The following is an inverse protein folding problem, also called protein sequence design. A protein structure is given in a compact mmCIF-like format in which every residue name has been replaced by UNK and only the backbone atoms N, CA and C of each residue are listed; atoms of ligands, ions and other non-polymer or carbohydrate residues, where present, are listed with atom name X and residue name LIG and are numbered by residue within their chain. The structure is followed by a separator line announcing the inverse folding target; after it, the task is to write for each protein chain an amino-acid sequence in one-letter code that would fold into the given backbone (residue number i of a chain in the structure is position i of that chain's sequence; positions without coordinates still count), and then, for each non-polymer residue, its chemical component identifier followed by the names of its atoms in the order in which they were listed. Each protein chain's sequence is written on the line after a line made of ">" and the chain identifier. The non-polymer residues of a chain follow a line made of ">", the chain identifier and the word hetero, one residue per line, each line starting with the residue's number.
data_IF_185495405140
#
_entry.id   IF_185495405140
#
_cell.length_a   1.000
_cell.length_b   1.000
_cell.length_c   1.000
_cell.angle_alpha   90.00
_cell.angle_beta   90.00
_cell.angle_gamma   90.00
#
_symmetry.space_group_name_H-M   'P 1'
#
loop_
_entity.id
_entity.type
_entity.pdbx_description
1 polymer ?
#
# COMPACT_ATOMS: atom_id res chain seq x y z
N UNK A 1 69.73 38.76 -61.10
CA UNK A 1 69.67 39.17 -59.58
C UNK A 1 70.67 38.50 -59.15
N UNK A 2 71.81 39.64 -58.21
CA UNK A 2 72.66 39.10 -57.27
C UNK A 2 73.71 37.58 -57.18
N UNK A 3 74.70 37.26 -57.44
CA UNK A 3 76.22 37.76 -56.63
C UNK A 3 75.93 37.57 -55.08
N UNK A 4 76.65 37.10 -54.39
CA UNK A 4 78.13 36.76 -54.35
C UNK A 4 78.70 36.04 -53.22
N UNK A 5 79.93 36.10 -52.48
CA UNK A 5 81.11 35.94 -53.06
C UNK A 5 81.38 34.11 -53.51
N UNK A 6 82.14 33.44 -52.78
CA UNK A 6 84.25 33.60 -52.33
C UNK A 6 83.45 33.47 -50.52
N UNK A 7 84.95 33.46 -50.12
CA UNK A 7 86.20 32.50 -49.96
C UNK A 7 86.61 31.53 -48.49
N UNK A 8 87.59 31.29 -47.83
CA UNK A 8 88.46 30.19 -49.44
C UNK A 8 88.82 28.93 -48.39
N UNK A 9 90.11 28.37 -48.67
CA UNK A 9 91.57 27.40 -48.71
C UNK A 9 91.54 26.63 -47.67
N UNK A 10 92.54 25.29 -47.76
CA UNK A 10 92.75 23.93 -46.92
C UNK A 10 94.12 25.11 -45.86
N UNK A 11 94.36 24.74 -44.70
CA UNK A 11 95.59 24.33 -44.07
C UNK A 11 95.57 22.70 -43.72
N UNK A 12 96.73 22.32 -43.80
CA UNK A 12 97.17 20.58 -43.04
C UNK A 12 97.61 21.01 -41.55
N UNK A 13 97.12 19.96 -40.75
CA UNK A 13 98.51 19.24 -40.54
C UNK A 13 98.54 18.86 -39.18
N UNK A 14 98.66 17.35 -38.51
CA UNK A 14 99.49 16.75 -37.49
C UNK A 14 99.36 16.84 -36.28
N UNK A 15 99.53 15.79 -35.23
CA UNK A 15 100.32 15.09 -34.44
C UNK A 15 99.88 15.71 -33.02
N UNK A 16 98.96 14.90 -32.15
CA UNK A 16 98.83 15.48 -31.11
C UNK A 16 99.79 14.80 -29.82
N UNK A 17 99.81 15.55 -28.22
CA UNK A 17 99.94 14.19 -27.15
C UNK A 17 98.53 14.57 -26.59
N UNK A 18 98.66 13.59 -25.69
CA UNK A 18 97.72 12.87 -24.83
C UNK A 18 98.21 13.84 -23.18
N UNK A 19 97.08 14.43 -22.81
CA UNK A 19 97.42 14.74 -21.21
C UNK A 19 95.65 14.71 -20.79
N UNK A 20 95.41 12.88 -20.24
CA UNK A 20 94.19 13.15 -19.48
C UNK A 20 94.14 14.24 -18.04
N UNK A 21 93.25 14.81 -18.10
CA UNK A 21 92.57 15.00 -16.84
C UNK A 21 91.43 15.26 -16.87
N UNK A 22 90.70 14.06 -15.90
CA UNK A 22 89.43 13.64 -15.95
C UNK A 22 88.39 14.56 -15.38
N UNK A 23 87.80 15.69 -16.42
CA UNK A 23 86.67 16.47 -16.79
C UNK A 23 85.59 15.75 -15.64
N UNK A 24 84.79 15.68 -14.74
CA UNK A 24 84.14 14.95 -14.14
C UNK A 24 82.21 15.60 -14.52
N UNK A 25 82.54 15.12 -15.77
CA UNK A 25 81.05 14.94 -16.94
C UNK A 25 79.83 14.58 -15.75
N UNK A 26 79.16 15.66 -14.81
CA UNK A 26 78.31 15.07 -14.08
C UNK A 26 77.17 14.81 -14.59
N UNK A 27 76.81 13.42 -14.51
CA UNK A 27 75.55 13.19 -15.74
C UNK A 27 74.44 13.85 -15.70
N UNK A 28 74.01 14.16 -15.98
CA UNK A 28 73.02 15.52 -15.77
C UNK A 28 71.87 14.12 -16.45
N UNK A 29 72.04 13.31 -17.50
CA UNK A 29 71.00 12.12 -17.53
C UNK A 29 69.91 11.93 -16.51
N UNK A 30 70.59 11.43 -14.74
CA UNK A 30 69.84 10.81 -13.96
C UNK A 30 68.53 11.79 -13.92
N UNK A 31 69.10 13.02 -13.28
CA UNK A 31 68.39 14.28 -13.01
C UNK A 31 66.97 14.66 -13.85
N UNK A 32 67.37 14.39 -15.23
CA UNK A 32 66.74 14.53 -16.05
C UNK A 32 65.88 13.61 -16.54
N UNK A 33 66.28 12.14 -16.04
CA UNK A 33 64.91 10.97 -16.18
C UNK A 33 64.18 11.09 -14.70
N UNK A 34 64.95 11.63 -13.48
CA UNK A 34 63.91 11.97 -12.57
C UNK A 34 63.12 13.18 -12.60
N UNK A 35 63.11 13.93 -13.13
CA UNK A 35 62.34 15.11 -13.49
C UNK A 35 61.07 14.68 -14.50
N UNK A 36 61.81 14.00 -15.48
CA UNK A 36 60.36 13.22 -16.55
C UNK A 36 59.42 11.76 -16.00
N UNK A 37 59.84 11.37 -15.00
CA UNK A 37 59.38 10.35 -14.18
C UNK A 37 58.60 11.34 -13.00
N UNK A 38 59.03 12.14 -12.47
CA UNK A 38 58.06 13.18 -11.58
C UNK A 38 56.73 14.09 -12.23
N UNK A 39 57.42 14.44 -13.16
CA UNK A 39 56.26 15.19 -14.22
C UNK A 39 55.04 14.09 -15.03
N UNK A 40 55.65 12.70 -15.45
CA UNK A 40 54.93 11.87 -15.80
C UNK A 40 53.63 11.45 -14.41
N UNK A 41 54.34 10.94 -13.30
CA UNK A 41 53.78 10.84 -11.95
C UNK A 41 52.46 11.89 -11.64
N UNK A 42 53.17 13.68 -11.71
CA UNK A 42 52.24 14.51 -11.80
C UNK A 42 51.07 14.69 -12.63
N UNK A 43 51.45 14.65 -13.87
CA UNK A 43 50.13 14.57 -15.08
C UNK A 43 49.44 13.49 -14.56
N UNK A 44 49.50 12.08 -14.85
CA UNK A 44 49.14 11.33 -14.25
C UNK A 44 48.05 11.64 -12.83
N UNK A 45 48.56 12.40 -11.85
CA UNK A 45 47.70 12.53 -10.57
C UNK A 45 46.56 13.50 -10.94
N UNK A 46 47.24 14.29 -12.00
CA UNK A 46 46.10 15.47 -12.71
C UNK A 46 44.98 14.90 -13.72
N UNK A 47 45.29 14.28 -14.16
CA UNK A 47 44.28 14.00 -15.02
C UNK A 47 43.23 12.85 -13.72
N UNK A 48 43.99 11.58 -13.11
CA UNK A 48 43.03 11.10 -12.42
C UNK A 48 42.51 11.99 -11.49
N UNK A 49 42.73 13.00 -10.68
CA UNK A 49 41.81 14.16 -10.30
C UNK A 49 40.70 14.87 -10.89
N UNK A 50 41.56 14.80 -12.28
CA UNK A 50 40.02 15.85 -13.14
C UNK A 50 39.09 14.65 -13.24
N UNK A 51 39.57 13.57 -13.88
CA UNK A 51 38.61 12.23 -13.87
C UNK A 51 37.71 11.63 -12.55
N UNK A 52 38.61 12.14 -11.25
CA UNK A 52 37.33 12.13 -10.68
C UNK A 52 36.09 13.10 -10.19
N UNK A 53 36.88 13.80 -10.34
CA UNK A 53 36.35 15.21 -10.24
C UNK A 53 34.82 15.18 -11.38
N UNK A 54 35.03 14.43 -12.58
CA UNK A 54 33.95 14.59 -13.53
C UNK A 54 32.61 13.00 -12.99
N UNK A 55 33.25 12.17 -12.49
CA UNK A 55 32.61 10.75 -11.94
C UNK A 55 32.15 11.44 -10.60
N UNK A 56 32.28 12.27 -10.21
CA UNK A 56 31.53 12.95 -8.77
C UNK A 56 30.45 14.12 -8.80
N UNK A 57 30.53 14.83 -10.60
CA UNK A 57 29.71 15.38 -10.87
C UNK A 57 28.74 14.96 -11.67
N UNK A 58 28.89 13.51 -12.69
CA UNK A 58 28.01 12.47 -13.02
C UNK A 58 27.55 12.51 -11.56
N UNK A 59 27.91 11.58 -10.60
CA UNK A 59 27.09 10.90 -9.71
C UNK A 59 26.10 11.94 -9.20
N UNK A 60 26.39 13.48 -8.75
CA UNK A 60 25.71 14.03 -8.15
C UNK A 60 24.60 14.83 -9.20
N UNK A 61 24.77 14.79 -10.35
CA UNK A 61 23.58 15.38 -11.43
C UNK A 61 23.22 13.81 -11.55
N UNK A 62 22.85 12.81 -11.16
CA UNK A 62 22.11 11.66 -11.45
C UNK A 62 21.43 11.40 -10.06
N UNK A 63 21.85 11.80 -9.12
CA UNK A 63 21.34 12.11 -7.59
C UNK A 63 20.33 13.05 -7.48
N UNK A 64 20.32 14.27 -8.21
CA UNK A 64 19.63 15.55 -8.44
C UNK A 64 18.56 15.05 -9.76
N UNK A 65 18.45 14.09 -10.23
CA UNK A 65 18.07 13.42 -11.55
C UNK A 65 16.65 12.66 -10.94
N UNK A 66 17.05 11.73 -10.14
CA UNK A 66 16.24 11.09 -9.07
C UNK A 66 15.36 11.76 -8.25
N UNK A 67 16.17 12.68 -7.42
CA UNK A 67 15.42 13.69 -6.65
C UNK A 67 14.34 14.63 -7.56
N UNK A 68 14.84 14.81 -8.54
CA UNK A 68 13.54 15.91 -9.41
C UNK A 68 12.61 14.65 -9.84
N UNK A 69 12.76 13.37 -10.42
CA UNK A 69 11.59 12.56 -11.19
C UNK A 69 10.92 12.16 -9.80
N UNK A 70 11.36 11.88 -9.07
CA UNK A 70 10.72 11.45 -7.24
C UNK A 70 9.76 12.34 -7.34
N UNK A 71 10.18 13.97 -7.08
CA UNK A 71 9.43 14.82 -7.18
C UNK A 71 8.32 15.16 -7.86
N UNK A 72 8.59 14.98 -8.81
CA UNK A 72 7.67 15.18 -9.85
C UNK A 72 6.36 14.02 -10.22
N UNK A 73 7.03 13.06 -9.81
CA UNK A 73 5.57 11.94 -9.55
C UNK A 73 4.86 12.06 -8.25
N UNK A 74 5.07 11.99 -6.84
CA UNK A 74 5.07 12.51 -6.18
C UNK A 74 4.15 13.83 -5.39
N UNK A 75 4.27 15.04 -6.72
CA UNK A 75 3.28 16.29 -6.12
C UNK A 75 2.42 16.03 -7.31
N UNK A 76 2.60 15.57 -8.72
CA UNK A 76 2.07 15.14 -9.71
C UNK A 76 0.91 13.65 -9.35
N UNK A 77 1.23 12.96 -8.94
CA UNK A 77 0.76 11.76 -9.18
C UNK A 77 0.17 11.85 -7.57
N UNK A 78 1.32 11.28 -6.66
CA UNK A 78 0.73 11.05 -4.86
C UNK A 78 -0.06 11.77 -4.75
N UNK A 79 0.35 13.32 -4.61
CA UNK A 79 -0.68 14.51 -3.88
C UNK A 79 -1.66 14.26 -5.07
N UNK A 80 -2.12 14.08 -6.22
CA UNK A 80 -3.28 14.42 -6.56
C UNK A 80 -4.45 13.31 -6.52
N UNK A 81 -3.50 12.11 -6.10
CA UNK A 81 -4.49 10.70 -5.69
C UNK A 81 -4.90 10.97 -4.29
N UNK A 82 -3.94 11.66 -3.26
CA UNK A 82 -4.40 12.37 -2.37
C UNK A 82 -5.81 13.32 -2.22
N UNK A 83 -5.60 14.37 -2.84
CA UNK A 83 -6.54 15.06 -2.92
C UNK A 83 -8.20 14.55 -3.98
N UNK A 84 -7.89 13.68 -4.67
CA UNK A 84 -9.21 13.05 -5.01
C UNK A 84 -9.49 12.49 -3.95
N UNK A 85 -8.78 11.52 -3.18
CA UNK A 85 -9.36 10.45 -2.26
C UNK A 85 -10.34 11.69 -1.30
N UNK A 86 -10.39 13.03 -1.26
CA UNK A 86 -10.29 14.03 0.15
C UNK A 86 -10.15 14.03 1.19
N UNK A 87 -9.00 13.41 1.70
CA UNK A 87 -8.52 13.34 2.63
C UNK A 87 -7.36 14.26 2.86
N UNK A 88 -6.98 15.44 3.93
CA UNK A 88 -6.35 16.13 3.79
C UNK A 88 -4.63 15.67 4.13
N UNK A 89 -4.00 15.14 3.50
CA UNK A 89 -2.80 13.98 3.96
C UNK A 89 -1.58 14.90 4.74
N UNK A 90 -1.70 16.10 4.24
CA UNK A 90 -0.86 16.83 4.91
C UNK A 90 -0.65 17.55 6.31
N UNK A 91 -1.82 17.30 6.78
CA UNK A 91 -2.63 17.63 8.34
C UNK A 91 -2.48 16.62 9.33
N UNK A 92 -2.19 15.24 8.81
CA UNK A 92 -2.55 13.67 9.24
C UNK A 92 -1.08 13.66 10.34
N UNK A 93 -0.49 13.37 11.72
CA UNK A 93 0.24 13.24 12.36
C UNK A 93 0.89 11.78 12.09
N UNK A 94 0.29 10.74 11.68
CA UNK A 94 0.37 9.75 11.80
C UNK A 94 -0.52 8.52 11.49
N UNK A 95 -0.43 7.16 11.63
CA UNK A 95 -1.28 5.93 10.45
C UNK A 95 -2.82 6.25 11.00
N UNK A 96 -2.75 6.63 12.53
CA UNK A 96 -4.34 6.50 13.17
C UNK A 96 -5.45 7.76 13.23
N UNK A 97 -4.58 8.95 12.70
CA UNK A 97 -5.21 10.16 11.98
C UNK A 97 -5.80 9.58 11.00
N UNK A 98 -5.21 9.13 10.11
CA UNK A 98 -5.37 8.90 8.43
C UNK A 98 -6.97 7.69 8.65
N UNK A 99 -6.63 6.43 9.33
CA UNK A 99 -7.41 5.46 9.72
C UNK A 99 -8.81 5.89 9.92
N UNK A 100 -8.73 6.69 11.50
CA UNK A 100 -9.70 7.51 11.89
C UNK A 100 -10.37 8.61 10.61
N UNK A 101 -9.72 9.17 9.70
CA UNK A 101 -10.71 10.36 9.09
C UNK A 101 -11.15 8.52 7.63
N UNK A 102 -10.84 7.99 7.56
CA UNK A 102 -11.73 7.21 6.55
C UNK A 102 -12.68 6.68 7.13
N UNK A 103 -12.87 6.26 8.50
CA UNK A 103 -13.97 5.82 9.26
C UNK A 103 -15.12 6.73 9.74
N UNK A 104 -14.27 7.97 9.57
CA UNK A 104 -15.51 9.41 9.66
C UNK A 104 -16.16 9.02 7.98
N UNK A 105 -15.74 9.05 6.94
CA UNK A 105 -16.15 9.03 5.87
C UNK A 105 -17.23 7.74 5.40
N UNK A 106 -16.72 6.72 5.73
CA UNK A 106 -17.59 5.85 6.13
C UNK A 106 -18.71 5.73 6.61
N UNK A 107 -18.88 6.17 7.87
CA UNK A 107 -20.27 6.55 8.71
C UNK A 107 -21.09 6.93 8.26
N UNK A 108 -21.25 8.00 7.30
CA UNK A 108 -22.02 9.04 6.62
C UNK A 108 -22.27 8.27 5.30
N UNK A 109 -21.21 8.33 4.54
CA UNK A 109 -21.38 8.24 2.99
C UNK A 109 -20.85 6.98 1.89
N UNK A 110 -20.29 5.76 2.98
CA UNK A 110 -19.71 4.33 2.62
C UNK A 110 -19.31 4.31 1.04
N UNK A 111 -21.29 3.80 0.39
CA UNK A 111 -21.09 3.73 -0.74
C UNK A 111 -21.04 4.69 -1.87
N UNK A 112 -21.06 5.56 -1.75
CA UNK A 112 -21.06 7.07 -2.68
C UNK A 112 -19.37 7.28 -2.46
N UNK A 113 -19.08 7.40 -1.24
CA UNK A 113 -16.81 7.04 -1.27
C UNK A 113 -16.74 5.94 -1.74
N UNK A 114 -16.87 4.51 -2.06
CA UNK A 114 -16.45 3.54 -2.45
C UNK A 114 -16.49 3.90 -4.14
N UNK A 115 -17.43 4.08 -4.37
CA UNK A 115 -17.95 4.42 -5.97
C UNK A 115 -16.67 5.96 -6.42
N UNK A 116 -16.65 7.27 -5.84
CA UNK A 116 -15.74 7.79 -6.04
C UNK A 116 -14.60 7.27 -6.11
N UNK A 117 -14.03 6.59 -5.00
CA UNK A 117 -12.73 6.37 -4.85
C UNK A 117 -12.08 5.19 -6.21
N UNK A 118 -12.88 4.45 -6.54
CA UNK A 118 -13.09 3.60 -7.57
C UNK A 118 -12.58 4.20 -8.95
N UNK A 119 -13.74 5.11 -8.91
CA UNK A 119 -13.81 6.04 -10.33
C UNK A 119 -12.97 7.05 -10.88
N UNK A 120 -12.65 7.95 -9.46
CA UNK A 120 -12.09 9.00 -9.58
C UNK A 120 -10.38 9.15 -9.04
N UNK A 121 -10.23 8.18 -8.19
CA UNK A 121 -8.85 8.03 -7.18
C UNK A 121 -8.06 6.86 -7.35
N UNK A 122 -8.46 5.60 -7.98
CA UNK A 122 -7.80 4.13 -8.45
C UNK A 122 -6.78 4.60 -9.62
N UNK A 123 -7.46 5.25 -10.16
CA UNK A 123 -6.92 5.16 -11.32
C UNK A 123 -5.57 6.24 -11.54
N UNK A 124 -5.79 7.33 -10.40
CA UNK A 124 -4.30 7.90 -10.35
C UNK A 124 -3.34 7.46 -9.23
N UNK A 125 -3.57 6.27 -9.13
CA UNK A 125 -2.43 5.48 -8.41
C UNK A 125 -1.82 4.21 -8.93
N UNK A 126 -2.82 3.55 -10.11
CA UNK A 126 -3.02 2.38 -11.01
C UNK A 126 -1.33 2.38 -12.00
N UNK A 127 -0.90 3.48 -12.62
CA UNK A 127 0.36 4.14 -13.29
C UNK A 127 1.65 4.00 -12.00
N UNK A 128 1.58 4.29 -11.03
CA UNK A 128 2.38 5.20 -9.88
C UNK A 128 3.35 4.13 -9.23
N UNK A 129 3.25 3.06 -9.65
CA UNK A 129 4.30 1.64 -8.92
C UNK A 129 5.38 1.75 -10.44
N UNK A 130 4.79 1.65 -11.49
CA UNK A 130 5.91 1.36 -12.83
C UNK A 130 6.31 3.18 -12.97
N UNK A 131 5.88 3.94 -12.92
CA UNK A 131 6.53 4.79 -12.98
C UNK A 131 7.40 5.10 -11.80
N UNK A 132 7.22 5.19 -10.89
CA UNK A 132 8.81 5.14 -9.42
C UNK A 132 9.99 3.80 -9.99
N UNK A 133 9.13 2.80 -10.51
CA UNK A 133 10.20 2.04 -10.90
C UNK A 133 11.35 2.07 -11.57
N UNK A 134 10.37 3.18 -12.71
CA UNK A 134 11.09 3.83 -13.82
C UNK A 134 11.89 4.56 -14.11
N UNK A 135 12.13 5.35 -12.47
CA UNK A 135 13.27 6.26 -12.14
C UNK A 135 14.29 5.87 -12.72
N UNK A 136 15.37 6.42 -13.48
CA UNK A 136 17.09 6.12 -13.39
C UNK A 136 17.65 6.25 -12.54
N UNK A 137 18.35 5.27 -11.66
CA UNK A 137 18.94 5.56 -9.93
C UNK A 137 20.20 5.09 -10.64
N UNK A 138 21.26 5.51 -9.78
CA UNK A 138 22.21 4.68 -9.53
C UNK A 138 22.08 3.78 -8.50
N UNK A 139 22.78 2.67 -8.71
CA UNK A 139 23.13 1.32 -7.72
C UNK A 139 22.56 1.33 -6.13
N UNK A 140 23.41 2.80 -5.60
CA UNK A 140 23.67 3.33 -4.46
C UNK A 140 22.19 3.76 -3.47
N UNK A 141 21.43 4.03 -4.71
CA UNK A 141 20.17 4.46 -3.95
C UNK A 141 18.91 4.13 -4.85
N UNK A 142 19.40 2.28 -5.69
CA UNK A 142 18.08 1.82 -6.04
C UNK A 142 17.28 0.81 -5.44
N UNK A 143 17.74 0.13 -4.32
CA UNK A 143 16.90 -0.55 -3.27
C UNK A 143 15.87 0.77 -3.00
N UNK A 144 15.85 1.66 -2.44
CA UNK A 144 15.39 2.94 -2.09
C UNK A 144 14.43 3.20 -3.13
N UNK A 145 14.74 3.33 -3.83
CA UNK A 145 13.22 3.30 -5.43
C UNK A 145 12.52 2.28 -5.33
N UNK A 146 13.08 1.26 -5.35
CA UNK A 146 12.36 0.14 -6.11
C UNK A 146 11.41 0.08 -4.55
N UNK A 147 11.77 -0.04 -3.20
CA UNK A 147 10.82 0.26 -2.00
C UNK A 147 9.96 1.27 -2.20
N UNK A 148 10.14 2.43 -2.39
CA UNK A 148 9.09 3.36 -3.10
C UNK A 148 7.91 2.69 -4.04
N UNK A 149 8.40 2.41 -4.85
CA UNK A 149 7.92 1.77 -6.35
C UNK A 149 6.69 0.71 -5.31
N UNK A 150 7.37 -0.20 -4.79
CA UNK A 150 7.06 -1.42 -3.79
C UNK A 150 5.78 -1.04 -2.64
N UNK A 151 6.23 0.50 -2.22
CA UNK A 151 4.81 0.83 -1.04
C UNK A 151 3.64 1.60 -1.98
N UNK A 152 3.92 1.89 -2.90
CA UNK A 152 2.84 3.02 -3.81
C UNK A 152 1.87 1.31 -4.26
N UNK A 153 2.82 0.23 -4.50
CA UNK A 153 1.93 -1.33 -5.05
C UNK A 153 1.05 -1.88 -3.67
N UNK A 154 1.83 -1.63 -2.58
CA UNK A 154 1.14 -1.93 -1.42
C UNK A 154 -0.30 -1.32 -1.22
N UNK A 155 -0.08 0.54 -1.24
CA UNK A 155 -1.21 1.22 -1.19
C UNK A 155 -2.17 1.48 -2.32
N UNK A 156 -1.79 0.76 -3.56
CA UNK A 156 -2.86 0.67 -4.17
C UNK A 156 -3.84 -0.89 -4.45
N UNK A 157 -2.82 -1.81 -4.17
CA UNK A 157 -3.63 -2.61 -3.44
C UNK A 157 -4.47 -2.66 -1.95
N UNK A 158 -4.64 -1.63 -1.35
CA UNK A 158 -4.63 -1.88 -0.19
C UNK A 158 -6.09 -1.21 -0.65
N UNK A 159 -6.57 0.12 -1.38
CA UNK A 159 -7.45 1.32 -2.29
C UNK A 159 -8.75 0.21 -2.64
N UNK A 160 -7.77 -0.86 -3.56
CA UNK A 160 -8.09 -1.38 -4.53
C UNK A 160 -9.16 -2.71 -3.37
N UNK A 161 -8.59 -3.38 -2.26
CA UNK A 161 -9.29 -4.12 -1.47
C UNK A 161 -10.57 -3.06 -1.14
N UNK A 162 -10.02 -1.96 -0.40
CA UNK A 162 -11.06 -1.29 -0.01
C UNK A 162 -12.60 -1.03 -0.48
N UNK A 163 -11.78 -0.91 -2.08
CA UNK A 163 -12.90 -0.60 -2.97
C UNK A 163 -13.69 -1.93 -3.22
N UNK A 164 -13.22 -3.15 -3.23
CA UNK A 164 -14.09 -4.61 -3.61
C UNK A 164 -15.07 -4.98 -2.26
N UNK A 165 -14.53 -4.11 -1.31
CA UNK A 165 -15.12 -4.74 -0.37
C UNK A 165 -16.30 -4.16 -0.06
N UNK A 166 -15.95 -2.90 0.09
CA UNK A 166 -17.34 -1.66 -0.27
C UNK A 166 -18.45 -1.79 -1.28
N UNK A 167 -18.00 -2.59 -2.06
CA UNK A 167 -19.25 -3.32 -3.48
C UNK A 167 -20.12 -3.90 -2.50
N UNK A 168 -19.89 -4.60 -1.59
CA UNK A 168 -20.24 -5.80 -1.27
C UNK A 168 -21.25 -4.87 0.38
N UNK A 169 -21.38 -3.79 0.27
CA UNK A 169 -22.31 -2.78 0.73
C UNK A 169 -23.63 -2.71 -0.17
N UNK A 170 -23.43 -2.73 -1.12
CA UNK A 170 -24.68 -2.59 -1.92
C UNK A 170 -25.41 -3.58 -1.20
N UNK A 171 -25.68 -4.92 -1.71
CA UNK A 171 -26.43 -5.74 -1.19
C UNK A 171 -27.06 -5.84 0.01
N UNK A 172 -25.83 -5.99 0.83
CA UNK A 172 -26.11 -6.07 2.57
C UNK A 172 -27.22 -4.77 2.98
N UNK A 173 -26.73 -3.71 2.68
CA UNK A 173 -28.33 -3.06 3.04
C UNK A 173 -29.85 -2.90 2.67
N UNK A 174 -29.83 -3.33 1.64
CA UNK A 174 -30.71 -4.03 0.82
C UNK A 174 -31.30 -5.70 1.54
N UNK A 175 -30.37 -6.04 2.09
CA UNK A 175 -30.70 -7.14 3.40
C UNK A 175 -31.45 -6.58 4.36
N UNK A 176 -29.93 -5.81 4.92
CA UNK A 176 -30.43 -5.06 6.61
C UNK A 176 -32.21 -4.90 6.91
N UNK A 177 -32.54 -3.66 5.75
CA UNK A 177 -33.86 -3.50 5.12
C UNK A 177 -34.08 -4.32 6.06
N UNK A 178 -34.50 -5.66 5.30
CA UNK A 178 -35.92 -6.80 5.70
C UNK A 178 -35.24 -7.58 6.52
N UNK A 179 -34.34 -7.16 7.31
CA UNK A 179 -33.75 -7.96 8.45
C UNK A 179 -34.91 -8.14 10.13
N UNK A 180 -35.41 -6.80 9.82
CA UNK A 180 -36.15 -6.55 11.11
C UNK A 180 -37.13 -7.13 10.89
N UNK A 181 -37.72 -6.83 10.22
CA UNK A 181 -39.66 -6.92 9.54
C UNK A 181 -39.47 -8.87 9.40
N UNK A 182 -38.55 -9.61 8.52
CA UNK A 182 -38.23 -10.83 8.90
C UNK A 182 -37.93 -11.57 10.41
N UNK A 183 -37.12 -10.94 11.28
CA UNK A 183 -37.64 -11.15 12.86
C UNK A 183 -38.43 -10.96 13.45
N UNK A 184 -39.89 -10.13 12.95
CA UNK A 184 -40.98 -9.46 13.20
C UNK A 184 -41.92 -10.66 12.83
N UNK A 185 -41.96 -10.79 11.77
CA UNK A 185 -42.66 -12.41 10.75
C UNK A 185 -42.39 -13.74 11.89
N UNK A 186 -40.94 -13.70 12.15
CA UNK A 186 -40.69 -14.99 12.65
C UNK A 186 -41.40 -14.83 13.95
N UNK A 187 -41.45 -14.06 14.79
CA UNK A 187 -42.07 -13.54 16.28
C UNK A 187 -43.50 -13.70 15.86
N UNK A 188 -43.92 -12.87 15.00
CA UNK A 188 -45.37 -12.88 14.89
C UNK A 188 -46.12 -14.62 14.75
N UNK A 189 -45.04 -15.43 13.33
CA UNK A 189 -45.55 -16.95 13.89
C UNK A 189 -45.13 -17.58 15.21
N UNK A 190 -44.30 -17.57 15.77
CA UNK A 190 -45.13 -17.94 17.08
C UNK A 190 -45.67 -17.49 17.62
N UNK A 191 -46.52 -16.78 17.61
CA UNK A 191 -47.91 -15.99 18.45
C UNK A 191 -49.07 -16.24 17.79
N UNK A 192 -48.93 -16.57 16.22
CA UNK A 192 -49.99 -16.72 15.19
C UNK A 192 -49.24 -18.10 14.47
N UNK A 193 -49.26 -19.23 14.97
CA UNK A 193 -48.73 -20.29 13.94
C UNK A 193 -49.67 -20.63 12.70
N UNK A 194 -50.68 -20.33 12.25
CA UNK A 194 -51.73 -20.45 11.38
C UNK A 194 -52.34 -19.45 10.28
N UNK A 195 -51.40 -18.08 10.48
CA UNK A 195 -51.03 -17.05 9.65
C UNK A 195 -50.24 -16.50 8.85
N UNK A 196 -50.40 -16.99 7.56
CA UNK A 196 -49.89 -17.29 6.21
C UNK A 196 -48.83 -15.96 6.17
N UNK A 197 -49.33 -14.84 6.52
CA UNK A 197 -49.02 -14.01 6.52
C UNK A 197 -47.38 -13.75 6.94
N UNK A 198 -47.27 -14.21 8.39
CA UNK A 198 -45.65 -14.25 8.84
C UNK A 198 -45.07 -15.47 8.29
N UNK A 199 -45.50 -16.29 7.47
CA UNK A 199 -44.84 -17.22 7.24
C UNK A 199 -43.57 -17.69 6.21
N UNK A 200 -43.73 -16.81 5.35
CA UNK A 200 -42.61 -16.48 3.89
C UNK A 200 -41.08 -15.83 4.69
N UNK A 201 -41.39 -14.70 5.28
CA UNK A 201 -40.20 -14.04 6.32
C UNK A 201 -40.01 -14.94 7.22
N UNK A 202 -40.58 -15.46 8.18
CA UNK A 202 -40.00 -15.84 9.42
C UNK A 202 -39.45 -17.07 8.87
N UNK A 203 -39.76 -18.25 7.87
CA UNK A 203 -38.87 -19.36 7.28
C UNK A 203 -37.62 -18.74 7.20
N UNK A 204 -37.28 -17.19 6.08
CA UNK A 204 -36.15 -16.93 5.52
C UNK A 204 -35.35 -16.46 7.06
N UNK A 205 -35.91 -15.83 8.04
CA UNK A 205 -34.86 -15.40 8.96
C UNK A 205 -34.74 -16.69 9.76
N UNK A 206 -35.23 -18.37 9.94
CA UNK A 206 -34.91 -18.99 10.29
C UNK A 206 -33.94 -19.19 9.86
N UNK A 207 -33.76 -19.19 8.47
CA UNK A 207 -32.95 -19.28 7.72
C UNK A 207 -31.38 -19.02 8.24
N UNK A 208 -31.64 -17.37 7.97
CA UNK A 208 -30.30 -16.27 8.52
C UNK A 208 -29.70 -16.75 10.14
N UNK A 209 -30.10 -17.31 10.85
CA UNK A 209 -30.69 -17.63 12.42
C UNK A 209 -29.13 -18.95 12.26
N UNK A 210 -29.55 -19.79 11.16
CA UNK A 210 -28.97 -21.33 11.69
C UNK A 210 -27.90 -20.60 10.47
N UNK A 211 -27.59 -20.10 9.55
CA UNK A 211 -26.43 -19.67 9.30
C UNK A 211 -25.50 -19.18 9.79
N UNK A 212 -26.02 -18.00 11.27
CA UNK A 212 -25.72 -17.81 11.89
C UNK A 212 -24.51 -18.59 13.02
N UNK A 213 -25.52 -19.77 13.42
CA UNK A 213 -25.10 -20.82 14.23
C UNK A 213 -24.14 -21.98 13.50
N UNK A 214 -23.51 -21.57 12.81
CA UNK A 214 -22.52 -22.30 12.10
C UNK A 214 -22.25 -23.86 12.50
N UNK A 215 -23.04 -24.81 12.02
CA UNK A 215 -22.95 -26.55 12.25
C UNK A 215 -23.69 -26.54 13.01
N UNK A 216 -24.58 -25.71 13.93
CA UNK A 216 -25.88 -26.13 14.73
C UNK A 216 -26.87 -25.48 14.79
N UNK A 217 -27.81 -26.01 15.33
CA UNK A 217 -29.46 -25.99 14.43
C UNK A 217 -30.32 -24.94 15.99
N UNK A 218 -31.46 -24.10 15.16
CA UNK A 218 -32.13 -23.63 16.65
C UNK A 218 -32.70 -24.82 17.64
N UNK A 219 -32.42 -25.87 17.03
CA UNK A 219 -32.92 -26.92 17.90
C UNK A 219 -32.11 -27.14 19.41
N UNK A 220 -30.92 -27.14 18.89
CA UNK A 220 -29.45 -27.30 19.98
C UNK A 220 -29.67 -26.30 20.89
N UNK A 221 -30.38 -25.32 21.33
CA UNK A 221 -30.47 -24.56 22.42
C UNK A 221 -31.91 -23.86 22.84
N UNK A 222 -32.11 -23.80 23.95
CA UNK A 222 -33.51 -22.82 24.86
C UNK A 222 -33.84 -22.44 23.86
N UNK A 223 -34.78 -21.84 23.88
CA UNK A 223 -35.36 -20.88 23.01
C UNK A 223 -35.28 -19.63 23.88
N UNK A 224 -35.39 -19.50 24.96
CA UNK A 224 -35.06 -18.62 25.81
C UNK A 224 -33.82 -17.55 25.80
N UNK A 225 -32.74 -18.75 25.57
CA UNK A 225 -31.35 -18.59 25.05
C UNK A 225 -30.74 -17.78 24.15
N UNK A 226 -31.77 -17.88 23.21
CA UNK A 226 -31.30 -17.75 21.39
C UNK A 226 -30.44 -16.13 21.16
N UNK A 227 -31.24 -15.05 21.77
CA UNK A 227 -30.36 -13.88 21.94
C UNK A 227 -28.86 -13.92 22.61
N UNK A 228 -29.27 -14.60 23.48
CA UNK A 228 -27.42 -14.90 24.23
C UNK A 228 -26.75 -15.56 23.36
N UNK A 229 -27.36 -17.16 22.20
CA UNK A 229 -26.08 -17.78 21.74
C UNK A 229 -26.11 -16.83 20.59
N UNK A 230 -26.41 -15.87 19.68
CA UNK A 230 -25.83 -15.12 18.73
C UNK A 230 -25.33 -13.80 19.54
N UNK A 231 -25.28 -13.15 20.32
CA UNK A 231 -24.54 -12.69 21.11
C UNK A 231 -23.09 -13.30 21.79
N UNK A 232 -22.79 -14.40 21.96
CA UNK A 232 -21.70 -15.16 22.36
C UNK A 232 -21.12 -15.68 20.90
N UNK A 233 -21.70 -15.76 20.45
CA UNK A 233 -21.22 -16.30 18.59
C UNK A 233 -20.31 -14.86 18.32
N UNK A 234 -20.77 -13.59 18.45
CA UNK A 234 -19.96 -12.35 18.42
C UNK A 234 -19.31 -12.22 19.16
N UNK A 235 -19.28 -12.19 20.48
CA UNK A 235 -18.22 -12.13 21.95
C UNK A 235 -16.80 -12.57 21.24
N UNK A 236 -16.99 -14.16 21.19
CA UNK A 236 -15.76 -15.14 21.07
C UNK A 236 -15.27 -14.49 19.68
N UNK A 237 -15.75 -13.92 18.79
CA UNK A 237 -15.11 -13.75 17.90
C UNK A 237 -13.77 -12.83 17.65
N UNK A 238 -12.40 -13.34 17.90
CA UNK A 238 -11.37 -12.66 17.28
C UNK A 238 -11.60 -12.53 15.96
N UNK A 239 -12.54 -13.48 14.80
CA UNK A 239 -13.27 -13.21 13.78
C UNK A 239 -14.05 -12.28 13.88
N UNK A 240 -14.50 -11.18 14.31
CA UNK A 240 -15.36 -9.84 14.61
C UNK A 240 -15.49 -9.30 13.11
N UNK A 241 -14.60 -8.84 12.26
CA UNK A 241 -14.79 -9.08 10.91
C UNK A 241 -14.94 -9.69 9.60
N UNK A 242 -14.86 -11.01 9.89
CA UNK A 242 -15.16 -12.24 9.45
C UNK A 242 -16.43 -12.58 10.06
N UNK A 243 -17.02 -12.73 10.58
CA UNK A 243 -17.99 -12.62 10.74
C UNK A 243 -19.14 -11.79 10.58
N UNK A 244 -18.69 -10.50 10.50
CA UNK A 244 -19.51 -9.42 9.51
C UNK A 244 -19.68 -9.82 8.33
N UNK A 245 -18.68 -10.40 7.33
CA UNK A 245 -18.29 -10.89 6.30
C UNK A 245 -19.16 -12.03 5.92
N UNK A 246 -19.17 -13.27 6.69
CA UNK A 246 -20.05 -14.19 6.88
C UNK A 246 -21.26 -13.97 6.80
N UNK A 247 -22.01 -12.68 7.64
CA UNK A 247 -23.45 -12.73 7.86
C UNK A 247 -24.14 -12.05 6.79
N UNK A 248 -23.27 -10.71 6.98
CA UNK A 248 -23.82 -9.66 6.21
C UNK A 248 -23.38 -10.33 4.88
N UNK A 249 -22.66 -10.49 4.23
CA UNK A 249 -22.16 -10.97 2.41
C UNK A 249 -22.41 -12.54 2.47
N UNK A 250 -23.24 -13.40 3.40
CA UNK A 250 -23.33 -15.09 3.13
C UNK A 250 -24.74 -15.00 3.84
N UNK A 251 -25.05 -14.69 5.12
CA UNK A 251 -26.24 -15.04 5.90
C UNK A 251 -27.41 -13.96 5.44
N UNK A 252 -27.46 -12.75 5.41
CA UNK A 252 -28.43 -12.09 4.98
C UNK A 252 -28.61 -12.20 3.23
N UNK A 253 -28.00 -12.81 2.71
CA UNK A 253 -28.43 -13.35 1.26
C UNK A 253 -29.63 -13.74 0.93
N UNK A 254 -30.22 -14.85 2.32
CA UNK A 254 -31.31 -15.36 2.54
C UNK A 254 -32.55 -14.61 2.73
N UNK A 255 -32.27 -13.65 2.60
CA UNK A 255 -33.47 -12.08 2.99
C UNK A 255 -33.95 -11.94 1.45
N UNK A 256 -33.13 -12.72 -0.02
CA UNK A 256 -33.67 -12.07 -0.86
C UNK A 256 -34.05 -14.00 -1.94
N UNK A 257 -34.52 -13.79 -3.32
CA UNK A 257 -34.83 -15.14 -4.21
C UNK A 257 -36.53 -15.10 -4.11
N UNK A 258 -36.45 -16.13 -4.50
CA UNK A 258 -38.11 -16.56 -4.62
C UNK A 258 -38.85 -16.93 -3.75
N UNK A 259 -40.32 -17.06 -3.82
CA UNK A 259 -40.92 -17.23 -2.44
C UNK A 259 -40.18 -18.92 -1.85
N UNK A 260 -39.93 -18.74 -0.57
CA UNK A 260 -39.73 -20.06 0.40
C UNK A 260 -40.97 -20.36 1.26
N UNK A 261 -41.30 -22.35 0.69
CA UNK A 261 -41.82 -23.15 1.51
C UNK A 261 -41.33 -23.45 2.72
N UNK A 262 -42.67 -23.43 3.60
CA UNK A 262 -41.88 -23.98 5.04
C UNK A 262 -41.56 -25.71 4.85
N UNK A 263 -40.22 -25.89 5.14
CA UNK A 263 -39.77 -26.79 5.10
C UNK A 263 -40.15 -27.78 6.70
N UNK A 264 -39.36 -28.94 6.83
CA UNK A 264 -39.84 -29.41 7.89
C UNK A 264 -39.12 -28.74 9.66
N UNK A 265 -37.53 -28.65 9.16
CA UNK A 265 -37.03 -28.17 10.22
C UNK A 265 -37.46 -26.66 10.74
N UNK A 266 -38.15 -25.49 10.02
CA UNK A 266 -39.02 -24.33 10.07
C UNK A 266 -40.42 -25.09 11.19
N UNK A 267 -40.95 -25.85 10.67
CA UNK A 267 -42.20 -26.72 11.67
C UNK A 267 -41.56 -26.80 12.84
N UNK A 268 -40.60 -27.52 13.14
CA UNK A 268 -39.95 -28.31 14.12
C UNK A 268 -40.08 -26.98 15.08
N UNK A 269 -38.89 -25.95 14.75
CA UNK A 269 -38.67 -24.90 15.33
C UNK A 269 -39.58 -23.89 16.06
N UNK A 270 -41.13 -23.62 14.67
CA UNK A 270 -42.03 -23.24 15.02
C UNK A 270 -42.20 -24.06 16.14
N UNK A 271 -42.66 -24.74 16.57
CA UNK A 271 -43.46 -26.14 17.25
C UNK A 271 -42.68 -26.29 19.00
N UNK A 272 -41.70 -25.13 18.69
CA UNK A 272 -40.34 -25.56 20.15
C UNK A 272 -40.57 -24.19 20.53
N UNK A 273 -40.96 -23.08 19.90
CA UNK A 273 -40.92 -21.46 19.88
C UNK A 273 -42.31 -21.08 19.99
N UNK A 274 -43.48 -21.33 20.01
CA UNK A 274 -44.69 -21.37 19.88
C UNK A 274 -45.45 -20.97 21.29
N UNK A 275 -45.02 -21.59 22.14
CA UNK A 275 -45.28 -21.57 23.61
C UNK A 275 -44.90 -20.15 24.14
N UNK A 276 -45.85 -19.90 24.92
CA UNK A 276 -45.48 -18.29 25.30
C UNK A 276 -44.27 -17.91 26.65
N UNK A 277 -43.83 -18.88 27.40
CA UNK A 277 -42.60 -19.16 27.71
C UNK A 277 -41.15 -19.58 27.09
N UNK A 278 -41.51 -20.12 25.92
CA UNK A 278 -40.64 -20.07 25.12
C UNK A 278 -40.77 -19.31 24.05
N UNK A 279 -40.91 -18.42 24.12
CA UNK A 279 -40.64 -16.92 22.43
C UNK A 279 -39.22 -16.52 22.79
N UNK A 280 -39.09 -16.88 21.55
CA UNK A 280 -37.82 -15.43 21.46
C UNK A 280 -38.26 -14.50 20.68
N UNK A 281 -37.77 -13.46 21.58
CA UNK A 281 -38.53 -12.25 22.00
C UNK A 281 -37.32 -11.14 21.56
N UNK A 282 -35.73 -11.66 21.18
CA UNK A 282 -34.29 -10.99 21.24
C UNK A 282 -33.61 -11.18 20.09
N UNK A 283 -33.42 -12.20 19.18
CA UNK A 283 -32.82 -12.20 18.77
C UNK A 283 -32.44 -11.54 17.50
N UNK A 284 -33.67 -11.15 16.97
CA UNK A 284 -32.90 -9.71 16.19
C UNK A 284 -32.49 -8.80 16.72
N UNK A 285 -33.09 -8.20 17.68
CA UNK A 285 -32.26 -7.53 18.32
C UNK A 285 -30.18 -7.68 18.77
N UNK A 286 -30.15 -8.89 19.03
CA UNK A 286 -29.04 -9.80 19.69
C UNK A 286 -28.56 -9.39 17.71
N UNK A 287 -29.17 -9.94 16.62
CA UNK A 287 -28.47 -9.97 15.33
C UNK A 287 -28.20 -8.40 14.93
N UNK A 288 -28.99 -7.70 14.85
CA UNK A 288 -28.89 -6.56 14.46
C UNK A 288 -27.30 -5.40 15.06
N UNK A 289 -27.28 -5.87 16.80
CA UNK A 289 -26.59 -4.99 17.66
C UNK A 289 -25.14 -5.58 16.82
N UNK A 290 -25.05 -7.22 17.18
CA UNK A 290 -24.18 -7.58 16.49
C UNK A 290 -23.65 -7.33 15.07
N UNK A 291 -24.65 -7.16 14.24
CA UNK A 291 -24.50 -6.59 12.95
C UNK A 291 -23.35 -5.58 13.20
N UNK A 292 -23.65 -4.33 13.90
CA UNK A 292 -23.35 -3.20 14.36
C UNK A 292 -22.06 -3.28 14.80
N UNK A 293 -21.94 -3.53 15.67
CA UNK A 293 -20.27 -3.71 16.26
C UNK A 293 -19.27 -4.68 15.27
N UNK A 294 -19.73 -5.57 14.83
CA UNK A 294 -19.09 -6.16 13.84
C UNK A 294 -18.53 -5.12 12.58
N UNK A 295 -19.47 -4.64 12.02
CA UNK A 295 -19.15 -3.65 10.84
C UNK A 295 -17.98 -2.92 11.18
N UNK A 296 -18.68 -2.27 12.80
CA UNK A 296 -17.69 -1.13 13.32
C UNK A 296 -16.27 -1.33 13.16
N UNK A 297 -15.84 -2.48 13.85
CA UNK A 297 -14.37 -3.15 13.46
C UNK A 297 -14.36 -3.72 12.07
N UNK A 298 -14.84 -4.73 10.91
CA UNK A 298 -14.69 -4.25 9.67
C UNK A 298 -13.91 -2.93 9.36
N UNK A 299 -15.09 -1.98 9.21
CA UNK A 299 -14.58 -0.82 8.83
C UNK A 299 -13.10 -0.37 9.47
N UNK A 300 -12.91 -0.97 10.38
CA UNK A 300 -12.00 -0.26 11.42
C UNK A 300 -10.35 -1.06 10.64
N UNK A 301 -10.50 -2.64 10.13
CA UNK A 301 -9.61 -3.29 9.33
C UNK A 301 -9.16 -2.50 8.09
N UNK A 302 -10.69 -2.30 7.26
CA UNK A 302 -10.12 -1.32 6.13
C UNK A 302 -9.59 -0.29 5.57
N UNK A 303 -9.87 0.72 7.14
CA UNK A 303 -9.16 1.93 7.23
C UNK A 303 -7.81 1.27 7.68
N UNK A 304 -6.89 0.58 8.63
CA UNK A 304 -6.04 0.19 9.05
C UNK A 304 -5.69 -0.41 7.80
N UNK A 305 -5.64 -1.23 6.82
CA UNK A 305 -5.18 -1.80 6.11
C UNK A 305 -4.56 -0.39 5.15
N UNK A 306 -5.17 0.61 4.43
CA UNK A 306 -4.79 1.91 3.99
C UNK A 306 -3.65 2.29 4.66
N UNK A 307 -4.11 2.19 5.99
CA UNK A 307 -3.32 3.14 7.11
C UNK A 307 -2.00 3.01 7.16
N UNK A 308 -1.36 1.07 7.08
CA UNK A 308 0.22 0.29 7.28
C UNK A 308 0.21 0.73 5.90
N UNK A 309 -0.18 1.00 4.87
CA UNK A 309 0.16 0.66 3.41
C UNK A 309 0.84 2.26 2.88
N UNK A 310 0.16 3.49 3.58
CA UNK A 310 0.79 4.48 3.38
C UNK A 310 1.49 5.16 4.48
N UNK A 311 1.85 4.37 5.74
CA UNK A 311 2.94 4.51 6.49
C UNK A 311 4.50 4.20 6.18
N UNK A 312 4.16 2.78 5.32
CA UNK A 312 5.05 2.10 4.43
C UNK A 312 5.47 3.22 3.82
N UNK A 313 4.78 3.68 2.89
CA UNK A 313 5.24 4.77 1.59
C UNK A 313 5.93 5.72 2.41
N UNK A 314 5.38 6.38 3.29
CA UNK A 314 5.74 7.17 4.37
C UNK A 314 7.31 7.14 4.38
N UNK A 315 7.83 5.70 5.16
CA UNK A 315 9.14 5.11 5.51
C UNK A 315 9.90 5.14 4.63
N UNK A 316 9.29 5.00 2.92
CA UNK A 316 10.11 4.73 2.15
C UNK A 316 10.32 5.96 1.19
N UNK A 317 9.87 6.84 1.07
CA UNK A 317 10.21 8.51 1.10
C UNK A 317 10.87 8.83 1.89
N UNK A 318 11.08 8.65 2.90
CA UNK A 318 12.10 9.35 4.12
C UNK A 318 13.19 8.38 3.90
N UNK A 319 13.71 7.20 3.47
CA UNK A 319 14.35 6.45 3.10
C UNK A 319 15.29 6.65 2.14
N UNK A 320 14.69 6.45 0.93
CA UNK A 320 15.14 7.31 -0.70
C UNK A 320 15.77 8.93 -0.24
N UNK A 321 15.23 9.42 0.31
CA UNK A 321 15.65 11.02 0.40
C UNK A 321 16.66 10.98 1.45
N UNK A 322 16.50 10.31 2.61
CA UNK A 322 17.90 10.39 3.61
C UNK A 322 19.37 9.62 2.59
N UNK A 323 18.34 8.52 1.85
CA UNK A 323 19.74 7.52 0.84
C UNK A 323 20.79 8.75 -0.01
N UNK A 324 19.70 9.61 -0.60
CA UNK A 324 19.79 10.67 -1.71
C UNK A 324 21.23 11.87 -0.37
N UNK A 325 20.89 12.18 0.39
CA UNK A 325 21.04 13.22 0.95
C UNK A 325 22.09 12.84 1.87
N UNK A 326 22.24 11.39 2.11
CA UNK A 326 23.60 10.52 2.05
C UNK A 326 24.64 10.66 1.15
N UNK A 327 24.41 9.90 0.15
CA UNK A 327 25.45 9.79 -0.80
C UNK A 327 25.91 11.41 -1.28
N UNK A 328 25.39 12.03 -1.46
CA UNK A 328 25.82 13.53 -1.70
C UNK A 328 26.87 14.31 -0.58
N UNK A 329 27.11 13.49 0.74
CA UNK A 329 28.05 13.48 1.22
C UNK A 329 29.33 12.76 1.38
N UNK A 330 29.02 11.97 0.89
CA UNK A 330 30.09 10.91 0.74
C UNK A 330 31.17 11.25 -0.85
N UNK A 331 30.48 12.15 -1.05
CA UNK A 331 31.26 12.66 -2.40
C UNK A 331 31.80 13.38 -2.19
#
# INVERSE_FOLDING_TARGET
>A
MTENLQQDEHATGATGAGNDTDDIVISNTGQRIGVILVLIVLVAAGIGVMMHMSKKREQEAALDQVKTEFAALHNGGYKAFWKSTRLEIDTMKNNVDLERKIKEFLSVTALQYAEHIKTKTLPLLAELPAQYKNIEAPNAVRPEVDAVAEAVDALLSAWQNFSNELDKYKPYFKHLEKLETAGDHWFGAQQEPKNDTYVELGVRYVDVVHCILKNKTLLDYEPVDLSFRVSDTCAVAAEQADWFRHVAFGCLEKLGGEPVVPDDLYKEVLKAYNKADQRDTKSKFAVVNCLKLARDAYEEELSNEIAIAWASYVKAQGALLAAIDQKKKEL
#
